data_IF_888593110903
#
_entry.id   IF_888593110903
#
_cell.length_a   1.000
_cell.length_b   1.000
_cell.length_c   1.000
_cell.angle_alpha   90.00
_cell.angle_beta   90.00
_cell.angle_gamma   90.00
#
_symmetry.space_group_name_H-M   'P 1'
#
loop_
_entity.id
_entity.type
_entity.pdbx_description
1 polymer ?
#
# COMPACT_ATOMS: atom_id res chain seq x y z
N UNK A 1 -27.83 -5.87 -7.20
CA UNK A 1 -26.67 -6.13 -6.60
C UNK A 1 -25.55 -5.85 -7.82
N UNK A 2 -24.48 -5.81 -6.89
CA UNK A 2 -23.44 -4.96 -7.34
C UNK A 2 -22.77 -6.53 -8.39
N UNK A 3 -22.83 -6.13 -9.63
CA UNK A 3 -21.73 -7.05 -10.34
C UNK A 3 -20.41 -7.64 -9.88
N UNK A 4 -19.83 -6.54 -9.16
CA UNK A 4 -18.52 -6.77 -8.90
C UNK A 4 -18.22 -5.81 -7.75
N UNK A 5 -17.12 -6.84 -6.50
CA UNK A 5 -16.46 -5.43 -5.43
C UNK A 5 -15.24 -5.72 -5.88
N UNK A 6 -14.64 -4.49 -5.65
CA UNK A 6 -13.33 -4.73 -5.85
C UNK A 6 -12.72 -3.93 -4.29
N UNK A 7 -11.83 -4.38 -3.84
CA UNK A 7 -11.46 -4.13 -2.76
C UNK A 7 -9.72 -3.75 -2.90
N UNK A 8 -9.07 -2.82 -3.03
CA UNK A 8 -7.93 -2.22 -2.99
C UNK A 8 -7.17 -2.26 -1.83
N UNK A 9 -5.90 -3.00 -1.75
CA UNK A 9 -5.24 -3.22 -0.79
C UNK A 9 -3.88 -2.82 -0.66
N UNK A 10 -3.72 -2.87 0.37
CA UNK A 10 -1.82 -2.25 0.57
C UNK A 10 -1.46 -1.60 1.69
N UNK A 11 0.17 -1.38 1.76
CA UNK A 11 0.11 -0.97 3.03
C UNK A 11 0.25 0.89 2.93
N UNK A 12 0.14 1.67 3.76
CA UNK A 12 0.07 3.68 3.73
C UNK A 12 1.72 3.44 2.60
N UNK A 13 1.11 4.39 2.21
CA UNK A 13 2.31 5.31 1.34
C UNK A 13 3.27 3.97 -0.10
N UNK A 14 2.14 2.98 -0.04
CA UNK A 14 2.65 2.08 -1.60
C UNK A 14 2.02 2.55 -2.98
N UNK A 15 1.29 3.95 -2.62
CA UNK A 15 0.83 3.96 -3.48
C UNK A 15 -0.83 3.98 -4.08
N UNK A 16 -1.15 3.45 -2.62
CA UNK A 16 -2.47 2.60 -3.29
C UNK A 16 -3.71 3.93 -3.86
N UNK A 17 -3.32 5.28 -2.95
CA UNK A 17 -4.78 5.77 -3.68
C UNK A 17 -4.06 6.34 -5.42
N UNK A 18 -3.14 6.38 -6.06
CA UNK A 18 -2.75 6.01 -7.53
C UNK A 18 -3.63 5.02 -8.21
N UNK A 19 -3.47 3.40 -7.63
CA UNK A 19 -4.20 2.78 -7.84
C UNK A 19 -5.53 2.77 -7.78
N UNK A 20 -5.97 3.15 -6.98
CA UNK A 20 -7.57 3.58 -6.65
C UNK A 20 -8.02 4.31 -7.54
N UNK A 21 -7.72 5.58 -7.72
CA UNK A 21 -7.83 6.58 -9.06
C UNK A 21 -7.54 6.01 -9.81
N UNK A 22 -6.83 5.11 -10.21
CA UNK A 22 -6.76 4.40 -11.73
C UNK A 22 -7.46 3.48 -12.01
N UNK A 23 -8.22 2.45 -10.82
CA UNK A 23 -9.67 2.13 -10.78
C UNK A 23 -10.77 2.62 -11.10
N UNK A 24 -10.66 4.24 -10.58
CA UNK A 24 -11.72 5.05 -11.10
C UNK A 24 -12.09 5.52 -12.56
N UNK A 25 -10.79 5.50 -13.06
CA UNK A 25 -10.68 5.44 -14.62
C UNK A 25 -10.76 3.83 -15.05
N UNK A 26 -10.91 3.17 -14.61
CA UNK A 26 -11.90 1.86 -15.29
C UNK A 26 -13.12 1.59 -14.99
N UNK A 27 -13.83 2.59 -14.53
CA UNK A 27 -15.27 2.86 -14.08
C UNK A 27 -15.45 2.20 -13.19
N UNK A 28 -15.13 1.42 -11.71
CA UNK A 28 -14.92 1.20 -10.60
C UNK A 28 -15.53 2.90 -10.02
N UNK A 29 -16.69 2.16 -9.29
CA UNK A 29 -17.20 3.34 -8.60
C UNK A 29 -17.17 3.47 -7.11
N UNK A 30 -16.28 4.35 -6.47
CA UNK A 30 -15.70 3.92 -5.24
C UNK A 30 -16.69 5.06 -4.13
N UNK A 31 -18.25 5.34 -4.35
CA UNK A 31 -19.06 6.37 -3.72
C UNK A 31 -18.82 7.77 -3.58
N UNK A 32 -19.85 8.37 -2.62
CA UNK A 32 -19.62 9.52 -2.66
C UNK A 32 -19.22 10.37 -1.36
N UNK A 33 -18.94 9.38 -0.22
CA UNK A 33 -18.51 9.64 0.62
C UNK A 33 -17.02 9.67 0.83
N UNK A 34 -16.10 10.33 0.29
CA UNK A 34 -14.99 10.27 -0.15
C UNK A 34 -14.29 11.20 1.40
N UNK A 35 -13.05 10.33 1.77
CA UNK A 35 -12.13 11.25 2.61
C UNK A 35 -11.31 12.45 1.64
N UNK A 36 -11.74 13.84 2.35
CA UNK A 36 -11.14 14.93 1.35
C UNK A 36 -9.31 14.95 1.71
N UNK A 37 -8.93 15.41 0.38
CA UNK A 37 -7.52 15.82 0.76
C UNK A 37 -6.26 16.15 2.10
N UNK A 38 -5.27 15.68 1.92
CA UNK A 38 -4.92 16.31 3.15
C UNK A 38 -3.44 16.34 2.94
N UNK A 39 -2.76 16.99 4.34
CA UNK A 39 -1.58 17.53 4.43
C UNK A 39 -0.73 16.06 3.23
N UNK A 40 -0.88 14.82 4.23
CA UNK A 40 -0.24 13.86 3.97
C UNK A 40 -0.88 13.17 2.32
N UNK A 41 -1.58 13.80 1.69
CA UNK A 41 -2.04 13.35 0.00
C UNK A 41 -2.43 14.81 -0.46
N UNK A 42 -2.56 15.55 -0.59
CA UNK A 42 -2.71 16.54 -1.50
C UNK A 42 -3.73 16.23 -2.78
N UNK A 43 -3.71 15.55 -3.26
CA UNK A 43 -4.66 14.63 -4.28
C UNK A 43 -5.81 14.29 -4.48
N UNK A 44 -6.17 13.77 -2.59
CA UNK A 44 -7.02 13.12 -1.94
C UNK A 44 -6.75 11.77 -1.78
N UNK A 45 -7.51 11.48 -0.75
CA UNK A 45 -6.83 9.93 -0.27
C UNK A 45 -7.77 8.79 -1.11
N UNK A 46 -9.08 8.74 -1.70
CA UNK A 46 -10.06 8.40 -1.79
C UNK A 46 -10.31 7.31 -1.51
N UNK A 47 -10.25 7.48 0.08
CA UNK A 47 -10.76 6.25 0.78
C UNK A 47 -11.91 6.64 1.32
N UNK A 48 -13.03 5.30 1.23
CA UNK A 48 -14.36 5.93 1.86
C UNK A 48 -14.50 5.99 3.22
N UNK A 49 -15.16 7.14 4.00
CA UNK A 49 -15.14 7.48 5.59
C UNK A 49 -15.55 6.23 6.19
N UNK A 50 -16.81 5.90 5.50
CA UNK A 50 -17.83 4.82 6.35
C UNK A 50 -16.92 3.71 6.75
N UNK A 51 -16.29 3.24 5.36
CA UNK A 51 -14.64 2.15 5.83
C UNK A 51 -13.72 2.56 6.39
N UNK A 52 -13.35 3.76 6.62
CA UNK A 52 -11.96 3.98 7.23
C UNK A 52 -12.39 4.07 8.33
N UNK A 53 -13.47 4.54 9.27
CA UNK A 53 -14.37 4.43 10.86
C UNK A 53 -14.56 2.88 10.73
N UNK A 54 -14.93 2.33 10.23
CA UNK A 54 -15.37 0.81 10.59
C UNK A 54 -13.79 0.07 10.84
N UNK A 55 -12.70 0.20 9.90
CA UNK A 55 -11.30 -0.38 10.18
C UNK A 55 -10.95 0.08 11.38
N UNK A 56 -10.83 1.39 11.97
CA UNK A 56 -10.92 2.05 13.02
C UNK A 56 -11.15 1.56 13.95
N UNK A 57 -12.60 1.67 14.05
CA UNK A 57 -13.22 0.60 15.25
C UNK A 57 -13.04 -0.88 15.19
N UNK A 58 -12.85 -0.90 14.23
CA UNK A 58 -12.39 -2.74 14.50
C UNK A 58 -11.02 -3.34 14.79
N UNK A 59 -10.07 -2.30 14.57
CA UNK A 59 -8.77 -1.95 15.25
C UNK A 59 -8.81 -2.04 16.54
N UNK A 60 -9.16 -0.68 16.81
CA UNK A 60 -9.52 0.06 18.45
C UNK A 60 -10.27 -1.25 19.41
N UNK A 61 -11.28 -2.02 18.89
CA UNK A 61 -11.44 -3.29 19.31
C UNK A 61 -11.10 -3.78 19.73
N UNK A 62 -9.80 -3.97 19.09
CA UNK A 62 -8.54 -4.91 19.15
C UNK A 62 -7.30 -4.60 20.02
N UNK A 63 -7.58 -3.30 20.34
CA UNK A 63 -6.71 -2.82 21.14
C UNK A 63 -5.46 -2.23 20.07
N UNK A 64 -5.59 -1.97 19.33
CA UNK A 64 -4.47 -1.81 17.98
C UNK A 64 -5.07 -0.09 17.37
N UNK A 65 -3.46 0.06 16.71
CA UNK A 65 -3.78 1.28 16.05
C UNK A 65 -3.35 0.83 14.40
N UNK A 66 -3.52 1.51 13.53
CA UNK A 66 -3.36 1.02 12.03
C UNK A 66 -1.29 0.46 11.86
N UNK A 67 -0.64 1.83 13.10
CA UNK A 67 0.95 1.67 13.14
C UNK A 67 1.42 0.60 14.56
N UNK A 68 0.14 -0.26 14.96
CA UNK A 68 0.83 -0.97 15.61
C UNK A 68 1.48 -2.72 15.39
N UNK A 69 2.63 -2.96 15.87
CA UNK A 69 3.71 -3.53 15.52
C UNK A 69 3.44 -5.06 15.77
N UNK A 70 2.24 -5.50 16.27
CA UNK A 70 1.70 -6.82 16.41
C UNK A 70 0.73 -7.38 15.60
N UNK A 71 0.97 -8.84 15.49
CA UNK A 71 -0.18 -9.30 15.00
C UNK A 71 -1.54 -9.87 15.35
N UNK A 72 -2.40 -10.06 15.02
CA UNK A 72 -3.30 -10.26 15.87
C UNK A 72 -3.95 -11.77 16.24
N UNK A 73 -3.87 -12.41 17.45
CA UNK A 73 -4.56 -13.89 17.38
C UNK A 73 -6.01 -13.84 17.04
N UNK A 74 -5.84 -15.26 16.68
CA UNK A 74 -7.10 -16.04 15.58
C UNK A 74 -8.46 -15.79 16.30
N UNK A 75 -7.97 -15.99 17.84
CA UNK A 75 -9.01 -16.24 18.76
C UNK A 75 -9.96 -14.44 18.76
N UNK A 76 -9.30 -13.36 18.62
CA UNK A 76 -9.31 -12.29 19.01
C UNK A 76 -10.70 -11.48 18.07
N UNK A 77 -10.73 -12.58 16.91
CA UNK A 77 -11.47 -11.89 15.78
C UNK A 77 -13.17 -12.31 16.52
N UNK A 78 -13.45 -13.39 17.38
CA UNK A 78 -14.52 -13.19 18.04
C UNK A 78 -14.61 -12.56 19.46
N UNK A 79 -14.36 -11.88 19.32
CA UNK A 79 -14.58 -11.14 20.47
C UNK A 79 -15.76 -10.26 20.22
N UNK A 80 -16.73 -10.30 21.63
CA UNK A 80 -17.72 -9.31 21.41
C UNK A 80 -17.74 -7.81 20.56
N UNK A 81 -16.88 -7.46 21.13
CA UNK A 81 -16.75 -6.03 21.00
C UNK A 81 -16.28 -6.05 19.15
N UNK A 82 -15.47 -7.24 18.71
CA UNK A 82 -15.21 -6.61 17.02
C UNK A 82 -16.64 -7.45 16.00
N UNK A 83 -17.33 -8.56 16.75
CA UNK A 83 -18.72 -8.79 16.21
C UNK A 83 -19.73 -8.30 16.15
N UNK A 84 -19.99 -6.97 16.85
CA UNK A 84 -20.61 -6.08 17.11
C UNK A 84 -20.44 -5.02 16.27
N UNK A 85 -19.55 -5.15 15.02
CA UNK A 85 -18.91 -4.20 14.23
C UNK A 85 -19.74 -4.61 12.96
N UNK A 86 -19.80 -6.06 12.52
CA UNK A 86 -19.91 -6.88 11.52
C UNK A 86 -21.63 -6.68 11.18
N UNK A 87 -22.41 -6.09 11.89
CA UNK A 87 -24.31 -5.95 11.38
C UNK A 87 -24.17 -4.41 10.47
N UNK A 88 -23.13 -3.35 11.45
CA UNK A 88 -22.88 -1.92 11.20
C UNK A 88 -22.06 -2.07 9.56
N UNK A 89 -20.93 -3.11 9.26
CA UNK A 89 -20.37 -3.62 8.45
C UNK A 89 -20.72 -3.50 6.95
N UNK A 90 -22.06 -5.00 7.15
CA UNK A 90 -22.82 -5.46 6.19
C UNK A 90 -23.24 -4.19 5.66
N UNK A 91 -24.36 -3.64 6.87
CA UNK A 91 -25.12 -2.61 6.32
C UNK A 91 -24.70 -1.44 5.35
N UNK A 92 -23.49 -1.06 5.35
CA UNK A 92 -22.30 -0.40 5.10
C UNK A 92 -22.19 -0.89 3.31
N UNK A 93 -21.60 -1.89 2.92
CA UNK A 93 -21.15 -2.48 2.09
C UNK A 93 -22.55 -2.46 1.13
N UNK A 94 -23.96 -3.39 1.56
CA UNK A 94 -25.24 -3.32 0.80
C UNK A 94 -25.44 -2.40 0.57
N UNK A 95 -25.37 -0.77 0.94
CA UNK A 95 -25.73 -0.13 0.79
C UNK A 95 -25.09 1.05 -0.81
N UNK A 96 -24.05 0.29 -0.71
CA UNK A 96 -22.66 0.60 -1.82
C UNK A 96 -23.18 -0.38 -2.90
N UNK A 97 -23.21 -2.07 -2.31
CA UNK A 97 -23.85 -2.79 -4.16
C UNK A 97 -25.08 -2.71 -4.33
N UNK A 98 -25.85 -2.37 -3.65
CA UNK A 98 -27.00 -1.67 -4.18
C UNK A 98 -27.12 -0.69 -5.14
N UNK A 99 -26.31 0.56 -4.68
CA UNK A 99 -26.05 1.60 -5.42
C UNK A 99 -25.36 1.77 -6.74
N UNK A 100 -24.33 0.70 -6.61
CA UNK A 100 -23.84 1.18 -8.13
C UNK A 100 -23.40 -0.45 -8.62
N UNK A 101 -23.18 -0.73 -10.01
CA UNK A 101 -22.93 -2.18 -10.67
C UNK A 101 -21.52 -2.57 -10.64
N UNK A 102 -20.97 -2.04 -10.48
CA UNK A 102 -19.13 -2.25 -10.24
C UNK A 102 -18.76 -0.89 -8.75
N UNK A 103 -18.54 -1.60 -8.30
CA UNK A 103 -18.46 -0.77 -6.14
C UNK A 103 -16.76 -1.53 -5.86
N UNK A 104 -16.04 -0.42 -5.73
CA UNK A 104 -15.02 -0.34 -5.03
C UNK A 104 -14.87 0.05 -3.85
N UNK A 105 -13.53 0.07 -2.53
CA UNK A 105 -12.97 0.52 -1.82
C UNK A 105 -11.50 0.53 -1.39
N UNK A 106 -11.45 1.50 -1.12
CA UNK A 106 -9.60 1.27 -0.50
C UNK A 106 -9.54 1.98 0.88
N UNK A 107 -8.82 1.56 1.83
CA UNK A 107 -8.07 1.76 3.24
C UNK A 107 -6.98 0.96 3.32
N UNK A 108 -5.64 1.17 3.71
CA UNK A 108 -4.81 0.55 3.93
C UNK A 108 -4.45 -0.09 5.00
N UNK A 109 -5.65 -0.20 6.12
CA UNK A 109 -5.58 -0.55 7.40
C UNK A 109 -7.20 -1.85 6.99
N UNK A 110 -7.37 -2.18 5.55
CA UNK A 110 -8.54 -3.24 5.60
C UNK A 110 -7.49 -4.68 5.65
N UNK A 111 -6.50 -4.08 4.89
CA UNK A 111 -5.44 -5.71 5.19
C UNK A 111 -5.04 -6.45 6.79
N UNK A 112 -4.63 -5.22 7.38
CA UNK A 112 -4.83 -5.35 8.80
C UNK A 112 -6.12 -5.82 9.61
N UNK A 113 -7.30 -5.69 9.26
CA UNK A 113 -8.32 -6.26 9.66
C UNK A 113 -8.99 -7.09 9.00
N UNK A 114 -7.99 -7.90 7.62
CA UNK A 114 -8.53 -9.01 6.50
C UNK A 114 -10.21 -10.05 6.86
N UNK A 115 -9.58 -10.54 8.30
CA UNK A 115 -10.31 -11.52 8.46
C UNK A 115 -11.67 -11.36 8.86
N UNK A 116 -12.08 -9.82 9.25
CA UNK A 116 -13.31 -9.01 9.64
C UNK A 116 -14.16 -8.71 8.23
N UNK A 117 -13.32 -8.63 7.40
CA UNK A 117 -13.89 -8.25 5.97
C UNK A 117 -14.79 -9.77 5.58
N UNK A 118 -13.90 -10.55 5.32
CA UNK A 118 -14.14 -12.07 4.96
C UNK A 118 -15.27 -12.36 5.61
N UNK A 119 -16.02 -12.45 6.76
CA UNK A 119 -16.73 -13.06 7.45
C UNK A 119 -17.91 -11.68 7.08
N UNK A 120 -18.07 -10.42 6.52
CA UNK A 120 -18.70 -9.90 6.23
C UNK A 120 -19.24 -9.60 4.98
N UNK A 121 -18.47 -10.15 4.02
CA UNK A 121 -18.48 -10.55 2.76
C UNK A 121 -19.25 -12.22 2.88
N UNK A 122 -18.53 -12.96 3.15
CA UNK A 122 -19.70 -14.19 3.60
C UNK A 122 -20.75 -14.11 4.04
N UNK A 123 -21.14 -13.34 4.67
CA UNK A 123 -22.81 -13.08 5.47
C UNK A 123 -23.33 -12.52 4.13
N UNK A 124 -22.92 -11.86 3.47
CA UNK A 124 -23.45 -10.90 2.43
C UNK A 124 -23.55 -11.86 1.03
N UNK A 125 -23.03 -13.09 1.10
CA UNK A 125 -22.55 -13.85 -0.40
C UNK A 125 -21.81 -13.83 -1.07
N UNK A 126 -21.24 -12.63 -0.98
CA UNK A 126 -20.07 -11.72 -1.90
C UNK A 126 -18.95 -12.08 -2.06
N UNK A 127 -18.45 -12.41 -3.48
CA UNK A 127 -17.26 -12.46 -3.94
C UNK A 127 -16.11 -11.20 -4.39
N UNK A 128 -15.31 -10.93 -3.21
CA UNK A 128 -14.86 -9.83 -3.77
C UNK A 128 -13.90 -10.22 -4.87
N UNK A 129 -13.07 -9.08 -5.96
CA UNK A 129 -11.78 -8.99 -6.28
C UNK A 129 -10.80 -8.35 -5.31
N UNK A 130 -9.76 -8.64 -4.84
CA UNK A 130 -8.81 -7.93 -4.56
C UNK A 130 -7.78 -7.24 -5.52
N UNK A 131 -7.26 -6.10 -5.48
CA UNK A 131 -6.29 -5.80 -6.43
C UNK A 131 -5.31 -5.25 -4.90
N UNK A 132 -3.82 -5.76 -5.15
CA UNK A 132 -3.34 -5.32 -3.73
C UNK A 132 -2.33 -4.36 -4.71
N UNK A 133 -1.71 -3.46 -3.71
CA UNK A 133 -0.35 -2.63 -4.53
C UNK A 133 0.39 -2.42 -3.55
N UNK A 134 1.55 -2.63 -3.96
CA UNK A 134 3.03 -2.51 -3.58
C UNK A 134 4.03 -1.66 -4.02
N UNK A 135 5.03 -1.39 -3.24
CA UNK A 135 5.77 -0.17 -3.40
C UNK A 135 7.32 -0.71 -2.61
N UNK A 136 8.18 -0.84 -3.35
CA UNK A 136 9.82 -0.76 -2.81
C UNK A 136 9.51 -0.31 -1.20
N UNK A 137 9.95 -1.34 0.08
CA UNK A 137 9.61 -1.18 1.35
C UNK A 137 10.60 0.00 1.55
N UNK A 138 11.67 0.04 1.34
CA UNK A 138 12.78 1.35 1.81
C UNK A 138 11.70 2.73 1.25
N UNK A 139 11.17 2.73 0.27
CA UNK A 139 10.60 4.06 -0.38
C UNK A 139 9.28 4.02 0.60
N UNK A 140 8.87 3.06 1.08
CA UNK A 140 8.08 3.02 2.13
C UNK A 140 8.13 3.96 3.19
N UNK A 141 9.45 2.93 3.89
CA UNK A 141 10.14 3.87 5.11
C UNK A 141 9.97 5.23 5.04
N UNK A 142 10.88 5.69 3.83
CA UNK A 142 11.38 7.17 3.18
C UNK A 142 10.37 7.75 3.53
N UNK A 143 9.02 7.71 2.84
CA UNK A 143 7.77 8.06 2.67
C UNK A 143 7.61 8.31 4.28
N UNK A 144 7.69 7.10 5.01
CA UNK A 144 6.54 7.47 6.38
C UNK A 144 7.53 8.19 7.51
N UNK A 145 8.72 7.94 7.20
CA UNK A 145 9.78 9.50 8.03
C UNK A 145 9.56 10.05 7.87
N UNK A 146 9.35 10.65 6.56
CA UNK A 146 8.80 12.62 6.40
C UNK A 146 7.72 12.74 6.63
N UNK A 147 6.52 11.79 6.62
CA UNK A 147 5.03 12.32 7.21
C UNK A 147 5.45 12.24 8.84
N UNK A 148 5.62 11.44 9.39
CA UNK A 148 5.51 10.35 10.96
C UNK A 148 6.69 10.73 11.69
N UNK A 149 7.92 10.67 11.16
CA UNK A 149 9.16 10.54 11.82
C UNK A 149 9.18 9.29 12.55
N UNK A 150 8.72 8.08 11.56
CA UNK A 150 8.64 6.95 12.06
C UNK A 150 10.33 6.21 11.88
N UNK A 151 10.44 5.55 12.99
CA UNK A 151 12.32 5.32 12.31
C UNK A 151 11.96 3.76 11.31
N UNK A 152 13.28 3.62 10.13
CA UNK A 152 12.43 3.26 8.87
C UNK A 152 12.75 1.42 9.11
N UNK A 153 13.25 0.79 10.47
CA UNK A 153 12.99 -0.43 10.97
C UNK A 153 11.90 -0.74 11.64
N UNK A 154 11.16 0.83 12.22
CA UNK A 154 9.43 0.30 12.69
C UNK A 154 8.63 0.29 11.17
N UNK A 155 8.92 1.38 10.06
CA UNK A 155 8.32 1.16 8.83
C UNK A 155 8.66 0.05 7.83
N UNK A 156 9.48 -0.58 8.01
CA UNK A 156 9.71 -1.88 7.63
C UNK A 156 9.38 -3.10 8.12
N UNK A 157 9.20 -3.25 8.95
CA UNK A 157 8.28 -4.50 9.84
C UNK A 157 6.86 -3.81 9.60
N UNK A 158 6.03 -2.49 9.61
CA UNK A 158 4.53 -2.26 9.04
C UNK A 158 4.42 -2.55 8.13
N UNK A 159 5.27 -2.84 6.88
CA UNK A 159 4.83 -3.12 5.41
C UNK A 159 5.20 -4.59 6.12
N UNK A 160 5.64 -5.19 6.61
CA UNK A 160 5.63 -6.75 6.02
C UNK A 160 4.08 -7.14 7.32
N UNK A 161 4.39 -6.51 8.43
CA UNK A 161 2.80 -7.12 9.36
C UNK A 161 1.70 -6.64 8.70
N UNK A 162 1.83 -5.71 7.53
CA UNK A 162 0.29 -5.32 6.70
C UNK A 162 -0.01 -6.14 5.78
N UNK A 163 1.41 -7.32 5.05
CA UNK A 163 1.16 -8.18 4.04
C UNK A 163 1.06 -8.90 4.03
N UNK A 164 1.75 -9.53 4.85
CA UNK A 164 1.84 -11.06 5.13
C UNK A 164 1.02 -12.05 6.03
N UNK A 165 0.45 -11.20 6.61
CA UNK A 165 -0.46 -11.98 7.51
C UNK A 165 -1.61 -12.82 7.21
N UNK A 166 -2.32 -12.12 6.14
CA UNK A 166 -3.29 -12.83 5.57
C UNK A 166 -4.07 -12.91 4.28
N UNK A 167 -2.70 -12.82 3.66
CA UNK A 167 -2.74 -13.04 1.95
C UNK A 167 -3.33 -14.40 1.64
N UNK A 168 -3.08 -15.33 2.28
CA UNK A 168 -3.30 -16.73 2.00
C UNK A 168 -4.78 -16.91 2.15
N UNK A 169 -5.57 -16.02 3.07
CA UNK A 169 -6.94 -15.99 3.18
C UNK A 169 -7.79 -15.64 1.53
N UNK A 170 -6.66 -14.78 1.07
CA UNK A 170 -7.60 -14.39 -0.46
C UNK A 170 -6.76 -14.34 -1.41
N UNK A 171 -6.26 -15.38 -1.76
CA UNK A 171 -5.15 -15.83 -2.77
C UNK A 171 -5.89 -15.58 -3.91
N UNK A 172 -6.82 -16.69 -3.91
CA UNK A 172 -7.91 -17.24 -4.93
C UNK A 172 -8.15 -16.20 -5.72
N UNK A 173 -8.75 -15.12 -4.95
CA UNK A 173 -9.22 -13.41 -5.23
C UNK A 173 -8.44 -12.67 -5.51
N UNK A 174 -7.35 -12.48 -5.18
CA UNK A 174 -6.51 -11.65 -5.31
C UNK A 174 -6.36 -11.93 -7.20
N UNK A 175 -6.76 -10.76 -7.88
CA UNK A 175 -6.78 -10.34 -8.93
C UNK A 175 -5.35 -10.39 -9.85
N UNK A 176 -5.02 -9.12 -8.82
CA UNK A 176 -3.36 -8.68 -9.58
C UNK A 176 -3.12 -7.82 -8.60
N UNK A 177 -1.24 -7.94 -8.56
CA UNK A 177 -0.83 -7.15 -7.90
C UNK A 177 0.07 -6.03 -8.80
N UNK A 178 -0.22 -4.68 -7.97
CA UNK A 178 0.24 -3.54 -8.66
C UNK A 178 1.47 -3.02 -8.19
N UNK A 179 2.48 -3.20 -8.69
CA UNK A 179 3.50 -1.93 -8.38
C UNK A 179 3.28 -0.47 -8.28
N UNK A 180 3.94 -0.13 -7.42
CA UNK A 180 3.84 1.43 -7.54
C UNK A 180 5.07 1.95 -8.61
N UNK A 181 5.90 1.17 -8.83
CA UNK A 181 7.28 1.58 -9.43
C UNK A 181 7.06 1.59 -10.93
N UNK A 182 6.50 0.46 -11.40
CA UNK A 182 6.12 0.09 -12.69
C UNK A 182 5.09 0.88 -13.17
N UNK A 183 3.97 1.24 -11.89
CA UNK A 183 3.05 1.58 -12.31
C UNK A 183 3.15 3.22 -12.80
N UNK A 184 4.22 4.31 -12.38
CA UNK A 184 4.76 5.49 -12.63
C UNK A 184 5.13 5.02 -13.68
N UNK A 185 5.62 4.31 -14.20
CA UNK A 185 6.53 3.82 -15.76
C UNK A 185 6.04 3.83 -16.77
N UNK A 186 4.77 2.96 -16.75
CA UNK A 186 3.84 2.64 -18.00
C UNK A 186 2.50 2.65 -17.22
N UNK A 187 1.62 3.92 -16.94
CA UNK A 187 0.65 3.72 -16.33
C UNK A 187 -0.60 3.11 -17.23
N UNK A 188 -0.39 3.62 -18.62
CA UNK A 188 -1.67 2.66 -19.46
C UNK A 188 -1.51 1.33 -19.78
N UNK A 189 -0.22 1.22 -19.46
CA UNK A 189 -0.08 -0.59 -19.41
C UNK A 189 -0.48 -1.27 -18.47
N UNK A 190 -0.25 -0.64 -17.38
CA UNK A 190 -0.09 -1.01 -16.38
C UNK A 190 -2.22 -1.19 -16.07
N UNK A 191 -2.96 -0.15 -16.19
CA UNK A 191 -4.13 0.48 -16.21
C UNK A 191 -5.02 -0.99 -16.86
N UNK A 192 -4.51 -1.46 -18.43
CA UNK A 192 -4.97 -2.33 -19.14
C UNK A 192 -4.96 -3.63 -18.23
N UNK A 193 -3.79 -4.13 -17.65
CA UNK A 193 -3.37 -4.98 -17.06
C UNK A 193 -4.53 -4.99 -16.21
N UNK A 194 -4.64 -4.50 -15.07
CA UNK A 194 -5.73 -4.47 -14.02
C UNK A 194 -7.18 -4.58 -14.76
N UNK A 195 -7.68 -3.79 -16.44
CA UNK A 195 -8.71 -4.29 -16.42
C UNK A 195 -8.64 -5.77 -17.32
N UNK A 196 -7.72 -6.39 -17.41
CA UNK A 196 -8.18 -7.40 -18.07
C UNK A 196 -7.85 -8.67 -17.01
N UNK A 197 -7.13 -8.56 -15.82
CA UNK A 197 -7.68 -9.46 -14.47
C UNK A 197 -8.73 -9.13 -14.18
N UNK A 198 -9.33 -8.07 -13.84
CA UNK A 198 -11.11 -8.33 -13.71
C UNK A 198 -11.89 -8.05 -14.54
N UNK A 199 -11.55 -8.60 -15.48
CA UNK A 199 -12.73 -8.53 -16.79
C UNK A 199 -13.45 -7.32 -17.06
N UNK A 200 -12.93 -6.57 -16.93
CA UNK A 200 -13.18 -4.77 -17.32
C UNK A 200 -13.56 -4.56 -18.58
N UNK A 201 -14.73 -3.88 -18.99
CA UNK A 201 -14.84 -3.90 -20.46
C UNK A 201 -14.11 -2.61 -21.15
N UNK A 202 -13.32 -2.68 -21.99
CA UNK A 202 -12.16 -1.88 -23.00
C UNK A 202 -13.27 -0.95 -23.78
N UNK A 203 -14.22 0.01 -22.83
CA UNK A 203 -14.73 0.89 -23.82
C UNK A 203 -14.42 2.20 -24.01
N UNK A 204 -14.47 2.90 -25.35
CA UNK A 204 -13.59 4.63 -25.66
C UNK A 204 -13.83 5.08 -24.49
N UNK A 205 -14.63 5.17 -23.43
CA UNK A 205 -14.90 6.20 -22.32
C UNK A 205 -13.15 5.57 -21.48
N UNK A 206 -13.14 4.18 -21.28
CA UNK A 206 -12.68 3.75 -20.00
C UNK A 206 -11.10 4.01 -20.81
N UNK A 207 -10.89 4.00 -22.08
CA UNK A 207 -9.66 4.28 -22.87
C UNK A 207 -8.99 6.08 -22.70
N UNK A 208 -10.30 6.24 -22.31
CA UNK A 208 -10.03 8.34 -22.87
C UNK A 208 -9.70 8.39 -20.80
N UNK A 209 -10.42 7.66 -20.20
CA UNK A 209 -10.13 8.50 -19.07
C UNK A 209 -8.83 8.00 -18.56
N UNK A 210 -7.99 6.47 -18.80
CA UNK A 210 -7.15 5.85 -18.50
C UNK A 210 -6.11 7.01 -19.22
N UNK A 211 -5.98 7.35 -20.18
CA UNK A 211 -4.84 8.68 -21.23
C UNK A 211 -5.43 9.60 -20.50
N UNK A 212 -6.02 10.23 -19.75
CA UNK A 212 -6.38 11.37 -18.68
C UNK A 212 -5.87 11.05 -17.24
N UNK A 213 -5.93 9.86 -17.16
CA UNK A 213 -5.22 9.45 -15.91
C UNK A 213 -3.67 9.58 -16.03
N UNK A 214 -3.15 8.71 -16.94
CA UNK A 214 -1.41 8.72 -17.14
C UNK A 214 -1.21 10.27 -17.01
N UNK A 215 -2.02 10.69 -18.15
CA UNK A 215 -1.04 12.13 -18.70
C UNK A 215 -1.68 13.49 -17.14
N UNK A 216 -2.40 13.76 -16.68
CA UNK A 216 -3.32 14.81 -15.74
C UNK A 216 -2.91 14.13 -14.26
N UNK A 217 -2.93 12.95 -13.96
CA UNK A 217 -3.06 12.82 -12.47
C UNK A 217 -1.56 12.29 -12.20
N UNK A 218 -1.24 11.44 -12.73
CA UNK A 218 0.20 10.99 -12.45
C UNK A 218 1.23 11.83 -12.78
N UNK A 219 1.98 12.97 -11.95
CA UNK A 219 3.12 13.40 -12.06
C UNK A 219 3.96 12.83 -11.55
N UNK A 220 5.47 12.71 -12.38
CA UNK A 220 6.83 11.98 -12.07
C UNK A 220 7.58 12.44 -10.46
N UNK A 221 6.89 13.64 -10.09
CA UNK A 221 7.27 14.63 -9.14
C UNK A 221 6.10 13.52 -7.97
N UNK A 222 5.64 12.75 -8.35
CA UNK A 222 4.60 11.59 -7.02
C UNK A 222 6.06 10.76 -6.62
N UNK A 223 6.81 10.57 -7.58
CA UNK A 223 7.60 9.14 -7.43
C UNK A 223 9.26 9.92 -6.78
N UNK A 224 8.68 10.21 -5.63
CA UNK A 224 10.20 11.14 -4.91
C UNK A 224 11.26 9.57 -4.12
N UNK A 225 10.97 8.68 -4.78
CA UNK A 225 12.35 7.62 -4.34
C UNK A 225 12.28 6.43 -5.12
N UNK A 226 13.42 6.02 -5.50
CA UNK A 226 13.30 4.88 -6.35
C UNK A 226 14.13 4.10 -5.65
N UNK A 227 14.29 2.62 -5.75
CA UNK A 227 15.41 1.96 -5.22
C UNK A 227 15.39 0.36 -5.61
N UNK A 228 16.71 0.05 -6.27
CA UNK A 228 16.88 -1.28 -6.94
C UNK A 228 16.65 -2.47 -6.11
N UNK A 229 16.71 -3.62 -6.44
CA UNK A 229 16.28 -4.90 -5.97
C UNK A 229 17.83 -5.15 -5.14
N UNK A 230 18.80 -4.93 -5.66
CA UNK A 230 20.38 -4.65 -4.95
C UNK A 230 20.20 -4.43 -3.97
N UNK A 231 19.82 -2.87 -3.87
CA UNK A 231 19.49 -1.99 -2.41
C UNK A 231 18.84 -2.62 -1.42
N UNK A 232 17.88 -3.29 -1.56
CA UNK A 232 16.74 -4.36 -0.65
C UNK A 232 17.48 -5.19 -0.02
N UNK A 233 18.09 -5.87 -0.90
CA UNK A 233 18.87 -6.97 -0.38
C UNK A 233 19.82 -7.21 1.14
N UNK A 234 20.42 -6.05 1.07
CA UNK A 234 21.08 -5.70 1.66
C UNK A 234 20.90 -5.05 2.96
N UNK A 235 20.07 -4.28 3.06
CA UNK A 235 19.70 -3.27 4.21
C UNK A 235 18.92 -3.46 4.74
N UNK A 236 19.31 -3.05 5.88
CA UNK A 236 19.19 -3.63 7.27
C UNK A 236 17.69 -3.60 7.66
N UNK A 237 17.19 -2.40 7.15
CA UNK A 237 15.66 -2.17 7.41
C UNK A 237 14.60 -3.36 7.63
N UNK A 238 14.81 -4.39 6.66
CA UNK A 238 13.80 -5.64 6.19
C UNK A 238 14.81 -6.52 7.26
N UNK A 239 14.49 -7.20 7.35
CA UNK A 239 14.33 -8.88 8.07
C UNK A 239 14.08 -9.85 6.46
N UNK A 240 14.52 -10.79 6.50
CA UNK A 240 14.39 -12.19 5.98
C UNK A 240 13.00 -12.38 5.33
N UNK A 241 12.28 -12.67 6.16
CA UNK A 241 11.18 -12.71 5.92
C UNK A 241 10.28 -11.69 5.32
N UNK A 242 10.44 -10.25 5.38
CA UNK A 242 10.00 -8.94 4.98
C UNK A 242 10.79 -9.16 3.25
N UNK A 243 12.25 -8.98 3.39
CA UNK A 243 12.97 -9.77 1.75
C UNK A 243 12.21 -10.47 1.10
N UNK A 244 12.20 -11.38 2.17
CA UNK A 244 11.23 -13.14 1.00
C UNK A 244 9.96 -12.61 0.34
N UNK A 245 9.10 -11.62 1.40
CA UNK A 245 7.63 -11.27 0.96
C UNK A 245 8.09 -10.18 -0.27
N UNK A 246 8.80 -9.38 -0.54
CA UNK A 246 9.02 -8.41 -1.06
C UNK A 246 9.36 -9.08 -2.37
N UNK A 247 10.00 -9.99 -2.58
CA UNK A 247 10.69 -10.70 -3.76
C UNK A 247 9.07 -11.52 -4.57
N UNK A 248 8.54 -12.30 -3.52
CA UNK A 248 7.58 -13.10 -3.91
C UNK A 248 5.98 -12.26 -4.62
N UNK A 249 6.61 -10.94 -4.10
CA UNK A 249 4.94 -10.21 -4.33
C UNK A 249 5.46 -8.87 -5.32
N UNK A 250 6.70 -8.55 -5.97
CA UNK A 250 7.55 -8.26 -6.82
C UNK A 250 7.15 -9.46 -8.27
N UNK A 251 7.51 -10.76 -8.03
CA UNK A 251 7.10 -11.75 -9.02
C UNK A 251 5.61 -11.55 -9.43
N UNK A 252 4.65 -11.25 -8.93
CA UNK A 252 3.38 -11.16 -8.93
C UNK A 252 3.00 -10.20 -9.94
N UNK A 253 3.69 -8.74 -8.69
CA UNK A 253 3.60 -7.60 -9.94
C UNK A 253 3.99 -7.38 -11.60
N UNK A 254 4.96 -8.30 -11.91
CA UNK A 254 5.86 -8.76 -12.71
C UNK A 254 4.90 -10.03 -13.91
N UNK A 255 3.88 -10.54 -13.06
CA UNK A 255 3.66 -11.32 -13.92
C UNK A 255 4.33 -12.55 -14.43
N UNK A 256 5.17 -12.85 -13.80
CA UNK A 256 6.32 -14.02 -13.58
C UNK A 256 5.75 -15.42 -12.98
N UNK A 257 4.72 -14.91 -11.94
CA UNK A 257 3.99 -16.24 -11.51
C UNK A 257 2.51 -15.47 -11.22
N UNK A 258 1.72 -16.70 -10.86
CA UNK A 258 0.11 -16.26 -10.76
C UNK A 258 -0.15 -16.59 -9.09
N UNK A 259 -1.02 -15.06 -9.23
CA UNK A 259 -1.18 -15.77 -7.40
C UNK A 259 -1.88 -17.45 -6.93
N UNK A 260 -3.02 -17.85 -7.66
CA UNK A 260 -3.66 -18.91 -7.83
C UNK A 260 -1.99 -20.30 -8.18
N UNK A 261 -1.21 -20.14 -8.12
CA UNK A 261 -0.33 -21.34 -8.95
C UNK A 261 0.22 -22.04 -7.44
N UNK A 262 0.80 -23.01 -7.55
CA UNK A 262 0.90 -23.77 -6.57
C UNK A 262 2.29 -22.97 -5.75
N UNK A 263 3.23 -23.12 -6.62
CA UNK A 263 4.52 -22.67 -6.61
C UNK A 263 4.44 -21.31 -5.74
N UNK A 264 3.25 -20.60 -6.27
CA UNK A 264 3.39 -19.20 -5.00
C UNK A 264 2.70 -19.59 -3.64
N UNK A 265 1.43 -19.82 -3.90
CA UNK A 265 1.15 -20.73 -2.93
C UNK A 265 1.72 -21.20 -1.77
N UNK A 266 2.36 -22.75 -1.47
CA UNK A 266 3.41 -23.10 -1.10
C UNK A 266 4.65 -22.47 -0.32
N UNK A 267 5.15 -21.26 -1.31
CA UNK A 267 6.41 -20.24 -1.01
C UNK A 267 5.69 -19.06 0.12
N UNK A 268 4.94 -19.54 -0.56
CA UNK A 268 4.06 -17.99 0.68
C UNK A 268 3.55 -18.56 1.88
N UNK A 269 2.86 -19.52 2.02
CA UNK A 269 2.54 -20.16 3.14
C UNK A 269 3.34 -20.58 4.27
N UNK A 270 4.72 -21.03 3.35
CA UNK A 270 5.89 -21.09 3.91
C UNK A 270 6.45 -19.70 4.99
N UNK A 271 6.16 -18.82 3.75
CA UNK A 271 6.87 -17.72 4.37
C UNK A 271 5.78 -17.12 5.81
N UNK A 272 4.49 -17.37 5.83
CA UNK A 272 3.29 -16.99 6.41
C UNK A 272 3.45 -17.92 7.58
N UNK A 273 3.68 -18.91 7.93
CA UNK A 273 3.92 -19.96 8.87
C UNK A 273 5.06 -19.53 9.70
N UNK A 274 6.34 -19.20 9.13
CA UNK A 274 7.45 -18.68 10.01
C UNK A 274 7.22 -17.09 10.49
N UNK A 275 6.26 -16.14 9.76
CA UNK A 275 5.85 -14.73 9.86
C UNK A 275 5.19 -15.03 11.80
N UNK A 276 4.16 -16.13 11.48
CA UNK A 276 3.44 -15.97 13.10
C UNK A 276 4.38 -16.81 14.26
N UNK A 277 5.29 -17.55 13.93
CA UNK A 277 6.20 -17.52 14.63
C UNK A 277 7.18 -16.81 15.09
N UNK A 278 7.82 -15.75 14.68
CA UNK A 278 8.70 -15.35 14.97
C UNK A 278 8.01 -13.41 14.91
N UNK A 279 6.67 -13.04 14.44
CA UNK A 279 6.57 -11.67 15.16
C UNK A 279 5.92 -11.91 16.36
N UNK A 280 5.22 -10.84 17.09
CA UNK A 280 4.95 -10.17 18.21
C UNK A 280 3.40 -10.81 18.05
N UNK A 281 2.68 -11.11 19.24
CA UNK A 281 0.93 -10.75 18.83
C UNK A 281 0.67 -10.30 19.96
N UNK A 282 -0.74 -9.63 19.86
CA UNK A 282 -1.58 -8.43 20.27
C UNK A 282 -2.21 -9.83 21.64
N UNK A 283 -1.45 -8.97 22.69
CA UNK A 283 -2.13 -9.16 24.11
C UNK A 283 -3.11 -8.37 24.54
N UNK A 284 -4.67 -9.35 25.53
CA UNK A 284 -5.48 -7.93 26.25
C UNK A 284 -4.36 -6.92 27.27
N UNK A 285 -3.29 -7.27 27.75
CA UNK A 285 -2.75 -5.98 28.46
C UNK A 285 -1.33 -4.71 27.46
N UNK A 286 -1.57 -5.75 26.29
CA UNK A 286 -0.85 -4.68 25.42
C UNK A 286 -1.04 -3.04 25.69
N UNK A 287 -0.54 -2.37 26.07
CA UNK A 287 -1.20 -0.98 25.72
C UNK A 287 -1.27 -0.83 24.36
N UNK A 288 -2.56 0.31 24.00
CA UNK A 288 -2.05 1.14 23.01
C UNK A 288 -1.08 1.34 23.14
N UNK A 289 -0.30 1.39 22.07
CA UNK A 289 0.96 2.38 21.88
C UNK A 289 0.75 3.66 21.71
N UNK A 290 0.29 4.60 22.68
CA UNK A 290 0.59 6.01 22.42
C UNK A 290 1.15 6.89 21.64
N UNK A 291 1.54 6.74 20.33
CA UNK A 291 3.01 7.37 19.95
C UNK A 291 4.14 7.42 20.68
N UNK A 292 4.34 5.86 21.21
CA UNK A 292 5.81 5.95 21.65
C UNK A 292 7.06 5.96 21.30
N UNK A 293 7.62 7.23 21.64
CA UNK A 293 8.98 7.38 20.28
C UNK A 293 9.80 5.89 21.24
N UNK A 294 10.53 5.15 20.54
CA UNK A 294 11.27 4.03 20.62
C UNK A 294 12.42 4.80 21.85
N UNK A 295 12.14 3.96 22.56
CA UNK A 295 13.54 4.03 23.50
C UNK A 295 14.33 3.71 22.87
N UNK A 296 15.87 5.04 22.67
CA UNK A 296 17.08 4.85 21.86
C UNK A 296 17.85 4.34 23.45
N UNK A 297 18.20 3.14 22.85
CA UNK A 297 19.49 2.64 24.02
C UNK A 297 20.38 3.65 22.95
N UNK A 298 20.67 4.80 24.57
CA UNK A 298 21.70 5.95 24.31
C UNK A 298 22.71 6.09 22.91
N UNK A 299 21.71 7.05 22.25
CA UNK A 299 22.59 7.91 21.13
C UNK A 299 24.13 8.44 21.61
N UNK A 300 24.87 8.73 21.05
CA UNK A 300 25.78 9.50 21.29
C UNK A 300 25.39 11.06 21.12
N UNK A 301 26.31 12.36 22.12
CA UNK A 301 25.81 13.45 22.44
C UNK A 301 25.63 14.21 20.79
N UNK A 302 24.62 15.18 20.99
CA UNK A 302 24.26 16.32 19.63
C UNK A 302 25.08 16.72 18.39
N UNK A 303 25.05 16.92 17.40
CA UNK A 303 26.27 17.30 16.32
C UNK A 303 26.11 16.99 15.00
N UNK A 304 25.66 15.09 14.96
CA UNK A 304 25.96 14.67 13.62
C UNK A 304 24.80 14.34 12.90
N UNK A 305 24.24 14.72 12.08
CA UNK A 305 23.78 14.42 10.87
C UNK A 305 23.78 12.33 10.83
N UNK A 306 22.73 11.43 11.02
CA UNK A 306 22.12 10.72 10.86
C UNK A 306 23.12 9.70 9.82
N UNK A 307 23.83 9.16 9.83
CA UNK A 307 24.83 8.26 8.42
C UNK A 307 24.53 8.03 7.79
N UNK A 308 23.09 7.06 8.48
CA UNK A 308 21.91 6.40 7.09
C UNK A 308 21.52 7.48 5.89
N UNK A 309 21.36 8.38 6.20
CA UNK A 309 20.36 9.35 4.91
C UNK A 309 21.08 10.33 4.24
N UNK A 310 22.97 10.73 4.54
CA UNK A 310 23.25 11.75 3.92
C UNK A 310 24.51 11.36 2.62
N UNK A 311 24.77 9.97 2.99
CA UNK A 311 25.69 9.12 1.78
C UNK A 311 25.38 9.07 0.38
N UNK A 312 23.81 9.37 0.24
CA UNK A 312 23.41 9.22 -1.32
C UNK A 312 23.11 10.39 -2.49
N UNK A 313 23.19 11.65 -2.19
CA UNK A 313 23.23 12.50 -3.48
C UNK A 313 24.78 13.13 -3.80
N UNK A 314 24.48 12.61 -5.21
CA UNK A 314 25.22 13.19 -6.10
C UNK A 314 26.30 12.35 -7.14
N UNK A 315 26.37 11.48 -7.64
CA UNK A 315 27.33 10.52 -8.61
C UNK A 315 26.21 10.59 -10.40
N UNK A 316 26.20 11.63 -10.92
CA UNK A 316 25.67 11.21 -12.47
C UNK A 316 24.88 12.27 -12.75
N UNK A 317 25.60 12.95 -13.59
CA UNK A 317 25.15 14.15 -14.80
C UNK A 317 26.08 14.55 -15.32
N UNK A 318 26.60 14.36 -16.57
CA UNK A 318 27.28 14.73 -17.40
C UNK A 318 27.20 16.17 -17.34
N UNK A 319 28.60 16.93 -17.36
CA UNK A 319 28.62 18.17 -17.74
C UNK A 319 29.33 18.57 -19.56
N UNK A 320 27.72 19.41 -19.94
CA UNK A 320 27.86 19.92 -21.09
C UNK A 320 28.95 20.87 -20.96
N UNK A 321 29.29 21.24 -22.33
CA UNK A 321 30.60 22.08 -22.76
C UNK A 321 30.11 22.77 -23.84
N UNK A 322 29.87 23.99 -23.16
CA UNK A 322 29.16 25.19 -23.87
C UNK A 322 30.24 26.51 -23.85
N UNK A 323 31.25 27.18 -23.47
CA UNK A 323 31.67 28.33 -23.29
C UNK A 323 31.81 29.07 -24.38
N UNK A 324 31.14 30.16 -24.79
CA UNK A 324 30.71 31.31 -25.60
C UNK A 324 31.83 32.21 -25.41
N UNK A 325 32.46 32.36 -26.12
CA UNK A 325 34.02 33.12 -26.18
C UNK A 325 33.10 34.98 -25.82
N UNK A 326 33.56 35.75 -24.96
CA UNK A 326 33.01 36.92 -24.68
C UNK A 326 34.40 38.04 -25.94
N UNK A 327 34.39 38.41 -26.68
CA UNK A 327 34.46 39.70 -27.27
C UNK A 327 34.57 40.94 -26.32
N UNK A 328 36.09 41.11 -25.88
CA UNK A 328 36.50 42.35 -25.65
C UNK A 328 36.60 43.17 -26.00
N UNK A 329 35.95 44.99 -26.13
CA UNK A 329 36.46 45.98 -27.39
C UNK A 329 36.77 46.42 -25.88
N UNK A 330 38.49 47.08 -26.26
CA UNK A 330 38.84 48.48 -25.71
C UNK A 330 39.37 49.35 -26.55
N UNK A 331 38.96 50.13 -26.50
CA UNK A 331 39.39 51.38 -27.54
C UNK A 331 40.26 52.37 -26.78
N UNK A 332 41.16 53.40 -27.08
CA UNK A 332 41.67 54.99 -26.29
C UNK A 332 43.07 54.16 -25.77
N UNK A 333 44.57 54.72 -26.96
CA UNK A 333 44.52 55.84 -27.35
C UNK A 333 45.89 55.42 -28.16
#
# INVERSE_FOLDING_TARGET
MAEQVVVVIGMHRSGTSAGTRGLKALGIELGQSLVPPGEGNPRGFWENSEIVSLNTRVLAALGLTWDSLFLVPPSRWRDEAVQKLQASAAATVEKYVQSYRRWGFKDPRTLRVLPFWIEVFAHLALTPAYVLVIRNPLSVAQSLFRRDRFDPLKSCRLWSLHLVPYLSRIQERLRVVVDYDLLMGDPVQQLNRIASRLGLPATAQVRAEMEAYAGTFLSVHLRHSLYSEDQIQNDPCLDDLGRTAWRLLLQLARDQVVPGSEEFRQSWAALEARFWLEYPLASNETPPLAHQPFRQQSAPPAGGALPYLAGRALAGMPRDATGAGVIQRRKIR
#
